data_IF_682543510610
#
_entry.id   IF_682543510610
#
_cell.length_a   1.000
_cell.length_b   1.000
_cell.length_c   1.000
_cell.angle_alpha   90.00
_cell.angle_beta   90.00
_cell.angle_gamma   90.00
#
_symmetry.space_group_name_H-M   'P 1'
#
loop_
_entity.id
_entity.type
_entity.pdbx_description
1 polymer ?
#
# COMPACT_ATOMS: atom_id res chain seq x y z
N UNK A 1 -10.86 8.52 -10.21
CA UNK A 1 -11.06 8.09 -9.00
C UNK A 1 -9.62 7.74 -8.36
N UNK A 2 -9.28 7.91 -7.71
CA UNK A 2 -7.64 7.17 -7.05
C UNK A 2 -7.73 6.13 -5.67
N UNK A 3 -7.31 5.27 -5.41
CA UNK A 3 -7.28 4.22 -3.95
C UNK A 3 -6.12 4.10 -4.28
N UNK A 4 -5.22 4.06 -2.86
CA UNK A 4 -4.07 4.22 -2.71
C UNK A 4 -4.46 2.58 -1.67
N UNK A 5 -3.65 1.92 -1.53
CA UNK A 5 -3.87 0.44 -0.19
C UNK A 5 -2.55 0.18 0.01
N UNK A 6 -2.46 0.73 0.80
CA UNK A 6 -0.77 0.24 1.82
C UNK A 6 -1.57 -1.04 2.82
N UNK A 7 0.11 -1.47 3.58
CA UNK A 7 -0.25 -2.73 4.01
C UNK A 7 1.39 -3.20 3.99
N UNK A 8 1.68 -3.72 5.47
CA UNK A 8 2.81 -5.03 5.43
C UNK A 8 3.00 -5.55 4.65
N UNK A 9 3.93 -6.46 4.22
CA UNK A 9 4.06 -7.39 3.32
C UNK A 9 3.31 -8.96 4.05
N UNK A 10 2.66 -9.66 3.10
CA UNK A 10 1.65 -10.91 3.29
C UNK A 10 -0.12 -10.68 3.50
N UNK A 11 -0.18 -9.15 3.94
CA UNK A 11 -1.65 -9.26 4.12
C UNK A 11 -2.50 -8.62 3.02
N UNK A 12 -2.27 -9.33 2.21
CA UNK A 12 -3.35 -9.82 1.29
C UNK A 12 -3.70 -8.52 -0.29
N UNK A 13 -3.03 -7.55 -0.22
CA UNK A 13 -3.05 -5.99 -0.81
C UNK A 13 -3.31 -6.05 -2.24
N UNK A 14 -2.54 -6.89 -2.61
CA UNK A 14 -2.99 -7.10 -4.12
C UNK A 14 -4.00 -7.83 -4.69
N UNK A 15 -4.32 -9.01 -3.81
CA UNK A 15 -5.30 -9.43 -4.15
C UNK A 15 -6.44 -8.53 -3.49
N UNK A 16 -6.71 -8.13 -3.22
CA UNK A 16 -7.87 -6.86 -2.95
C UNK A 16 -7.77 -5.54 -3.71
N UNK A 17 -6.58 -4.86 -3.80
CA UNK A 17 -6.51 -4.09 -5.14
C UNK A 17 -6.76 -5.10 -6.36
N UNK A 18 -6.66 -6.04 -6.65
CA UNK A 18 -7.36 -6.71 -7.84
C UNK A 18 -8.57 -7.17 -8.01
N UNK A 19 -9.48 -7.56 -6.96
CA UNK A 19 -10.96 -7.61 -6.64
C UNK A 19 -11.46 -6.22 -6.65
N UNK A 20 -10.73 -4.72 -6.37
CA UNK A 20 -11.70 -3.66 -6.27
C UNK A 20 -11.17 -3.44 -7.88
N UNK A 21 -10.25 -3.60 -8.55
CA UNK A 21 -9.96 -2.79 -9.93
C UNK A 21 -11.18 -3.95 -10.65
N UNK A 22 -11.17 -4.87 -10.85
CA UNK A 22 -12.34 -6.08 -11.84
C UNK A 22 -13.47 -5.27 -11.59
N UNK A 23 -14.28 -5.18 -9.81
CA UNK A 23 -15.29 -4.78 -9.72
C UNK A 23 -15.80 -3.23 -10.31
N UNK A 24 -14.70 -2.46 -9.93
CA UNK A 24 -15.30 -1.13 -10.22
C UNK A 24 -14.49 -0.41 -11.63
N UNK A 25 -14.60 -1.73 -12.33
CA UNK A 25 -13.22 -1.37 -13.83
C UNK A 25 -12.57 -0.30 -13.94
N UNK A 26 -10.99 -0.53 -12.80
CA UNK A 26 -10.42 0.51 -12.78
C UNK A 26 -8.99 -0.24 -14.08
N UNK A 27 -8.88 0.49 -15.18
CA UNK A 27 -7.84 -0.09 -15.70
C UNK A 27 -6.31 0.42 -16.16
N UNK A 28 -5.78 0.58 -14.29
CA UNK A 28 -4.81 0.70 -14.16
C UNK A 28 -4.53 0.45 -12.46
N UNK A 29 -3.67 -0.76 -12.29
CA UNK A 29 -3.57 -1.48 -11.02
C UNK A 29 -1.68 -0.94 -11.36
N UNK A 30 -1.49 -0.20 -10.16
CA UNK A 30 0.40 -0.82 -10.17
C UNK A 30 0.69 -0.72 -9.28
N UNK A 31 1.52 -1.60 -8.93
CA UNK A 31 2.57 -1.70 -7.28
C UNK A 31 3.46 -0.80 -7.09
N UNK A 32 3.78 -0.61 -5.74
CA UNK A 32 4.85 0.28 -5.48
C UNK A 32 6.59 -0.68 -5.51
N UNK A 33 6.39 -1.64 -5.31
CA UNK A 33 7.31 -3.06 -5.69
C UNK A 33 7.63 -2.70 -7.31
N UNK A 34 6.46 -2.23 -8.43
CA UNK A 34 7.03 -2.91 -9.31
C UNK A 34 7.69 -1.00 -10.03
N UNK A 35 7.39 -0.37 -9.29
CA UNK A 35 7.99 1.44 -9.23
C UNK A 35 9.42 1.44 -9.19
N UNK A 36 9.72 0.48 -7.72
CA UNK A 36 10.85 0.36 -6.83
C UNK A 36 11.91 -0.20 -7.74
N UNK A 37 11.50 -1.44 -8.79
CA UNK A 37 12.05 -1.88 -9.48
C UNK A 37 12.59 -0.97 -10.63
N UNK A 38 11.51 -0.70 -11.19
CA UNK A 38 11.96 0.32 -12.20
C UNK A 38 13.39 1.57 -12.03
N UNK A 39 13.03 1.71 -10.77
CA UNK A 39 13.81 2.82 -9.84
C UNK A 39 15.20 1.86 -9.93
N UNK A 40 15.49 1.00 -9.55
CA UNK A 40 16.55 0.02 -9.17
C UNK A 40 17.66 -0.01 -10.40
N UNK A 41 16.98 0.15 -11.40
CA UNK A 41 17.27 -0.44 -12.65
C UNK A 41 18.32 0.82 -13.43
N UNK A 42 18.42 2.32 -12.68
CA UNK A 42 18.19 3.48 -13.07
C UNK A 42 19.47 4.28 -11.69
N UNK A 43 18.95 3.47 -10.68
CA UNK A 43 20.06 3.83 -9.44
C UNK A 43 21.61 3.06 -9.27
N UNK A 44 22.12 4.11 -9.60
CA UNK A 44 23.60 4.02 -9.33
C UNK A 44 24.25 3.52 -7.88
N UNK A 45 23.61 4.54 -7.09
CA UNK A 45 24.26 5.01 -5.63
C UNK A 45 24.47 3.55 -4.80
N UNK A 46 25.29 3.67 -4.27
CA UNK A 46 25.68 2.37 -3.41
C UNK A 46 25.12 2.49 -2.18
N UNK A 47 24.84 1.18 -1.91
CA UNK A 47 23.88 0.92 -0.07
C UNK A 47 22.61 1.89 -0.74
N UNK A 48 22.25 2.13 -1.67
CA UNK A 48 20.84 2.43 -1.60
C UNK A 48 19.32 1.78 -0.88
N UNK A 49 18.74 2.53 -0.60
CA UNK A 49 17.30 2.07 0.20
C UNK A 49 16.50 1.09 -1.05
N UNK A 50 16.90 1.54 -1.88
CA UNK A 50 16.08 0.81 -3.66
C UNK A 50 16.04 -0.47 -3.46
N UNK A 51 18.02 -1.07 -3.05
CA UNK A 51 18.14 -2.24 -3.45
C UNK A 51 17.82 -2.98 -2.10
N UNK A 52 17.00 -2.37 -1.06
CA UNK A 52 16.69 -3.44 0.05
C UNK A 52 15.17 -3.70 -0.05
N UNK A 53 14.77 -5.03 0.88
CA UNK A 53 13.71 -5.37 1.07
C UNK A 53 13.11 -4.12 2.18
N UNK A 54 11.55 -3.75 1.78
CA UNK A 54 11.26 -2.98 3.25
C UNK A 54 11.25 -2.92 4.20
N UNK A 55 11.40 -4.51 4.66
CA UNK A 55 11.59 -5.36 6.06
C UNK A 55 12.81 -5.30 6.46
N UNK A 56 13.99 -5.63 5.32
CA UNK A 56 15.17 -5.23 5.81
C UNK A 56 15.71 -4.61 6.75
N UNK A 57 16.97 -4.95 7.65
CA UNK A 57 17.51 -4.15 8.19
C UNK A 57 18.35 -2.87 7.59
N UNK A 58 18.61 -1.50 7.74
CA UNK A 58 19.08 -0.57 6.91
C UNK A 58 20.14 -0.03 8.50
N UNK A 59 20.12 1.63 8.10
CA UNK A 59 21.22 1.84 8.76
C UNK A 59 20.72 1.81 10.82
N UNK A 60 19.81 2.11 10.38
CA UNK A 60 19.15 2.85 11.60
C UNK A 60 18.70 1.65 12.72
N UNK A 61 18.87 0.06 12.18
CA UNK A 61 18.44 -0.73 12.26
C UNK A 61 17.08 -0.75 13.31
N UNK A 62 16.22 0.21 13.54
CA UNK A 62 14.64 -0.04 13.68
C UNK A 62 14.11 -0.09 12.90
N UNK A 63 12.83 -0.79 12.69
CA UNK A 63 12.00 -1.37 11.80
C UNK A 63 11.35 -0.30 10.87
N UNK A 64 10.79 0.09 11.60
CA UNK A 64 10.50 1.58 10.69
C UNK A 64 10.91 2.57 10.64
N UNK A 65 11.67 2.55 10.79
CA UNK A 65 13.08 4.24 10.08
C UNK A 65 13.46 3.86 9.05
N UNK A 66 14.21 2.04 9.40
CA UNK A 66 14.76 1.69 8.04
C UNK A 66 13.44 1.30 6.70
N UNK A 67 12.27 1.37 6.96
CA UNK A 67 11.07 1.42 6.12
C UNK A 67 11.01 2.29 5.60
N UNK A 68 10.92 3.21 6.63
CA UNK A 68 10.46 4.99 5.78
C UNK A 68 11.49 5.21 4.73
N UNK A 69 12.77 4.69 5.13
CA UNK A 69 14.00 5.42 4.27
C UNK A 69 13.75 4.86 2.77
N UNK A 70 13.45 3.43 2.72
CA UNK A 70 12.65 2.39 1.53
C UNK A 70 11.54 3.24 1.27
N UNK A 71 10.39 3.91 1.59
CA UNK A 71 9.23 4.78 1.28
C UNK A 71 9.71 6.09 0.91
N UNK A 72 10.85 6.65 0.99
CA UNK A 72 11.52 7.85 0.65
C UNK A 72 12.14 7.89 -0.68
N UNK A 73 12.98 6.63 -0.58
CA UNK A 73 13.29 6.17 -1.96
C UNK A 73 12.30 5.94 -2.99
N UNK A 74 11.44 5.50 -2.70
CA UNK A 74 10.26 5.45 -3.68
C UNK A 74 9.07 6.50 -4.10
N UNK A 75 9.16 6.99 -3.24
CA UNK A 75 8.26 8.54 -3.29
C UNK A 75 8.14 9.21 -4.68
N UNK A 76 9.56 9.79 -4.89
CA UNK A 76 9.49 10.82 -6.40
C UNK A 76 8.78 9.49 -7.41
N UNK A 77 8.68 8.31 -7.80
CA UNK A 77 8.04 7.18 -8.46
C UNK A 77 6.31 7.31 -8.47
N UNK A 78 6.41 7.42 -6.53
CA UNK A 78 4.70 7.43 -6.27
C UNK A 78 4.01 8.28 -6.64
N UNK A 79 4.47 9.62 -6.47
CA UNK A 79 4.20 10.94 -6.95
C UNK A 79 3.60 11.26 -8.96
N UNK A 80 5.10 10.49 -8.89
CA UNK A 80 4.97 11.01 -10.44
C UNK A 80 3.75 9.86 -11.09
N UNK A 81 3.51 8.80 -10.48
CA UNK A 81 2.69 7.96 -10.95
C UNK A 81 1.12 8.15 -11.07
N UNK A 82 1.01 8.87 -9.57
CA UNK A 82 -0.42 9.44 -9.45
C UNK A 82 -0.90 10.99 -9.83
N UNK A 83 0.53 12.11 -10.18
CA UNK A 83 0.32 12.93 -11.18
C UNK A 83 -0.04 12.81 -12.53
N UNK A 84 0.46 11.90 -13.02
CA UNK A 84 0.11 11.29 -14.32
C UNK A 84 -0.89 11.01 -14.53
N UNK A 85 -1.46 10.00 -13.66
CA UNK A 85 -2.61 9.61 -13.91
C UNK A 85 -3.70 10.72 -13.93
N UNK A 86 -3.73 11.75 -12.81
CA UNK A 86 -4.63 12.82 -12.45
C UNK A 86 -4.63 13.78 -13.72
N UNK A 87 -3.36 13.70 -14.23
CA UNK A 87 -3.41 14.79 -15.84
C UNK A 87 -4.12 14.17 -16.83
N UNK A 88 -4.20 12.63 -16.81
CA UNK A 88 -4.62 12.20 -18.21
C UNK A 88 -6.18 11.87 -17.75
N UNK A 89 -6.75 12.32 -16.29
CA UNK A 89 -7.91 11.99 -16.25
C UNK A 89 -8.62 10.68 -15.96
N UNK A 90 -7.10 9.67 -15.44
CA UNK A 90 -8.04 8.12 -15.36
C UNK A 90 -8.00 7.22 -14.31
N UNK A 91 -8.53 6.87 -13.82
CA UNK A 91 -8.79 6.13 -12.24
C UNK A 91 -7.41 5.38 -12.14
N UNK A 92 -6.81 5.46 -10.68
CA UNK A 92 -5.63 4.55 -10.41
C UNK A 92 -5.94 4.04 -9.37
N UNK A 93 -5.65 2.56 -9.01
CA UNK A 93 -5.36 1.60 -8.25
C UNK A 93 -3.39 1.86 -7.89
N UNK A 94 -3.14 2.17 -7.09
CA UNK A 94 -1.69 2.04 -6.69
C UNK A 94 -1.63 1.28 -5.14
N UNK A 95 -1.21 0.39 -4.87
CA UNK A 95 -0.50 -0.67 -3.83
C UNK A 95 0.89 -0.67 -3.59
N UNK A 96 0.78 -1.48 -2.22
CA UNK A 96 2.09 -1.28 -1.99
C UNK A 96 2.62 -1.45 0.05
N UNK A 97 3.71 -1.92 0.27
CA UNK A 97 4.26 -1.44 1.36
C UNK A 97 4.62 0.20 1.56
N UNK A 98 5.25 0.80 0.24
CA UNK A 98 5.57 1.96 0.21
C UNK A 98 5.23 3.32 0.28
N UNK A 99 3.63 3.18 0.36
CA UNK A 99 2.83 4.09 0.46
C UNK A 99 2.57 4.17 1.72
N UNK A 100 3.10 5.72 2.56
CA UNK A 100 2.92 5.63 3.86
C UNK A 100 1.41 6.66 3.68
N UNK A 101 0.42 6.21 4.46
CA UNK A 101 -0.34 6.96 4.65
C UNK A 101 -0.47 8.57 5.36
N UNK A 102 -0.60 9.54 4.82
CA UNK A 102 -1.25 10.89 5.39
C UNK A 102 -1.94 11.50 4.33
N UNK A 103 -2.81 12.22 5.09
CA UNK A 103 -3.76 13.48 4.45
C UNK A 103 -3.20 14.52 3.17
N UNK A 104 -1.99 14.45 2.97
CA UNK A 104 -1.56 15.05 1.54
C UNK A 104 -1.70 14.33 0.66
N UNK A 105 -1.57 12.87 0.55
CA UNK A 105 -1.22 11.72 -0.69
C UNK A 105 -2.76 12.32 -1.46
N UNK A 106 -3.93 12.12 -0.75
CA UNK A 106 -5.15 11.80 -0.67
C UNK A 106 -5.63 13.72 -1.17
N UNK A 107 -5.57 14.72 -0.80
CA UNK A 107 -5.74 15.85 -0.71
C UNK A 107 -5.53 16.19 -2.24
N UNK A 108 -4.50 16.18 -2.60
CA UNK A 108 -4.18 16.62 -3.90
C UNK A 108 -4.71 15.94 -5.16
N UNK A 109 -5.54 14.91 -4.90
CA UNK A 109 -5.94 14.13 -6.25
C UNK A 109 -7.45 15.01 -5.67
N UNK A 110 -8.03 15.19 -4.33
CA UNK A 110 -9.44 15.74 -4.29
C UNK A 110 -9.25 17.41 -4.66
N UNK A 111 -8.29 18.08 -4.65
CA UNK A 111 -8.15 19.21 -4.64
C UNK A 111 -8.42 19.50 -6.31
N UNK A 112 -8.24 18.64 -6.67
CA UNK A 112 -7.88 18.44 -8.90
C UNK A 112 -9.17 17.82 -8.51
N UNK A 113 -10.37 17.86 -7.87
CA UNK A 113 -11.92 17.62 -8.33
C UNK A 113 -12.11 15.90 -8.33
N UNK A 114 -11.28 15.09 -8.11
CA UNK A 114 -11.64 13.66 -8.03
C UNK A 114 -11.80 12.79 -6.82
N UNK A 115 -12.03 12.20 -6.83
CA UNK A 115 -12.38 10.89 -5.22
C UNK A 115 -11.12 10.38 -5.02
N UNK A 116 -10.99 10.80 -4.16
CA UNK A 116 -9.31 9.45 -3.67
C UNK A 116 -9.52 8.98 -2.27
N UNK A 117 -9.21 7.42 -2.03
CA UNK A 117 -9.61 6.77 -0.92
C UNK A 117 -8.45 6.29 -0.41
N UNK A 118 -8.32 6.21 0.81
CA UNK A 118 -7.07 5.49 1.05
C UNK A 118 -7.32 3.98 2.02
N UNK A 119 -6.77 3.19 2.01
CA UNK A 119 -6.91 1.86 2.74
C UNK A 119 -5.68 1.27 3.41
N UNK A 120 -5.47 0.97 4.40
CA UNK A 120 -4.39 0.70 4.95
C UNK A 120 -5.08 -1.04 5.29
N UNK A 121 -4.08 -1.50 4.57
CA UNK A 121 -4.46 -3.60 5.43
C UNK A 121 -3.56 -4.10 6.02
N UNK A 122 -3.73 -4.70 7.30
CA UNK A 122 -3.10 -5.18 8.07
C UNK A 122 -4.11 -7.14 8.54
N UNK A 123 -3.29 -7.91 9.17
CA UNK A 123 -4.01 -8.75 9.97
C UNK A 123 -3.26 -8.87 11.25
N UNK A 124 -4.41 -8.95 12.53
CA UNK A 124 -4.11 -8.73 13.83
C UNK A 124 -3.82 -9.89 14.23
N UNK A 125 -3.92 -11.09 13.77
CA UNK A 125 -3.51 -12.58 14.30
C UNK A 125 -2.22 -12.66 13.42
N UNK A 126 -1.49 -12.89 14.80
CA UNK A 126 0.67 -13.17 13.95
C UNK A 126 0.26 -15.33 13.32
N UNK A 127 -0.62 -15.80 13.84
CA UNK A 127 -0.88 -16.90 12.98
C UNK A 127 -0.88 -17.15 12.02
N UNK A 128 -2.18 -16.13 11.61
CA UNK A 128 -3.31 -16.24 10.19
C UNK A 128 -1.86 -15.23 9.31
N UNK A 129 -1.49 -14.05 10.16
CA UNK A 129 -0.09 -13.29 9.15
C UNK A 129 0.87 -14.43 8.51
N UNK A 130 1.41 -15.28 9.38
CA UNK A 130 2.48 -16.50 9.75
C UNK A 130 2.13 -17.04 7.77
N UNK A 131 0.87 -17.56 8.25
CA UNK A 131 -0.05 -18.11 7.02
C UNK A 131 -0.20 -17.65 5.87
N UNK A 132 -0.50 -16.14 5.75
CA UNK A 132 -0.63 -15.14 4.12
C UNK A 132 1.06 -15.88 4.01
N UNK A 133 2.06 -15.13 4.80
CA UNK A 133 3.59 -15.64 3.93
C UNK A 133 3.83 -16.61 3.43
N UNK A 134 3.39 -18.07 4.26
CA UNK A 134 3.96 -19.02 3.82
C UNK A 134 2.97 -19.43 2.87
N UNK A 135 1.91 -19.14 2.44
CA UNK A 135 0.78 -18.98 1.38
C UNK A 135 1.51 -18.96 -0.10
N UNK A 136 2.44 -17.51 0.21
CA UNK A 136 2.96 -17.43 -1.07
C UNK A 136 4.32 -17.63 -1.42
N UNK A 137 4.69 -18.56 -1.07
CA UNK A 137 5.84 -19.52 -1.54
C UNK A 137 5.01 -20.43 -2.45
N UNK A 138 3.80 -21.08 -1.88
CA UNK A 138 3.33 -21.50 -2.89
C UNK A 138 2.65 -21.43 -4.42
N UNK A 139 3.11 -20.10 -4.76
CA UNK A 139 2.75 -19.32 -5.67
C UNK A 139 3.93 -18.58 -6.57
N UNK A 140 5.25 -18.68 -5.48
CA UNK A 140 6.61 -17.91 -6.30
C UNK A 140 7.80 -18.90 -5.73
N UNK A 141 8.34 -18.03 -6.49
CA UNK A 141 9.64 -18.75 -6.07
C UNK A 141 10.76 -18.35 -4.93
N UNK A 142 9.82 -17.52 -3.69
CA UNK A 142 10.24 -16.45 -2.79
C UNK A 142 10.20 -17.60 -1.81
N UNK A 143 11.20 -17.57 -0.58
CA UNK A 143 11.62 -18.33 0.27
C UNK A 143 10.86 -17.77 1.65
N UNK A 144 9.75 -18.61 2.23
CA UNK A 144 8.74 -18.15 3.08
C UNK A 144 10.11 -17.73 4.36
N UNK A 145 10.69 -18.59 4.52
CA UNK A 145 11.72 -18.50 6.01
C UNK A 145 12.06 -17.22 5.91
N UNK A 146 12.78 -16.42 5.06
CA UNK A 146 12.99 -15.01 4.91
C UNK A 146 12.02 -13.73 5.40
N UNK A 147 10.27 -14.39 5.01
CA UNK A 147 10.14 -13.36 5.66
C UNK A 147 8.73 -13.82 7.08
N UNK A 148 9.74 -15.04 7.68
CA UNK A 148 9.02 -15.43 8.78
C UNK A 148 10.17 -15.17 9.96
N UNK A 149 11.10 -15.11 9.30
CA UNK A 149 12.78 -14.46 10.43
C UNK A 149 12.27 -12.91 9.91
N UNK A 150 11.91 -12.22 9.47
CA UNK A 150 10.96 -11.08 9.75
C UNK A 150 10.36 -10.49 10.01
N UNK A 151 9.07 -11.49 10.63
CA UNK A 151 8.02 -11.35 10.77
C UNK A 151 7.92 -10.04 12.18
N UNK A 152 9.09 -10.36 13.26
CA UNK A 152 8.75 -8.98 13.96
C UNK A 152 8.65 -7.59 13.23
N UNK A 153 9.47 -7.72 12.52
CA UNK A 153 9.84 -6.18 11.65
C UNK A 153 8.86 -5.90 11.21
N UNK A 154 8.12 -6.79 10.24
CA UNK A 154 7.12 -7.05 9.26
C UNK A 154 5.83 -5.57 9.94
N UNK A 155 5.75 -6.77 11.30
CA UNK A 155 4.23 -6.47 12.39
C UNK A 155 4.93 -5.02 12.94
N UNK A 156 5.90 -4.45 13.28
CA UNK A 156 6.66 -3.24 13.76
C UNK A 156 5.82 -2.43 12.56
N UNK A 157 6.25 -2.81 11.30
CA UNK A 157 6.01 -1.97 10.32
C UNK A 157 4.51 -1.73 9.99
N UNK A 158 3.52 -3.19 10.82
CA UNK A 158 2.33 -2.90 9.61
C UNK A 158 1.75 -1.85 11.27
N UNK A 159 2.01 -2.12 12.57
CA UNK A 159 1.72 -1.15 13.50
C UNK A 159 1.55 0.17 13.20
N UNK A 160 3.01 0.57 12.92
CA UNK A 160 3.36 2.23 12.53
C UNK A 160 2.10 2.10 11.25
N UNK A 161 2.28 1.39 10.06
CA UNK A 161 0.54 1.73 9.08
C UNK A 161 -0.53 1.83 9.55
N UNK A 162 -0.83 1.34 11.00
CA UNK A 162 -2.06 1.59 11.55
C UNK A 162 -2.48 2.66 12.30
N UNK A 163 -1.23 3.14 13.13
CA UNK A 163 -1.22 4.53 14.09
C UNK A 163 -0.89 5.62 12.55
N UNK A 164 -0.18 5.23 11.65
CA UNK A 164 -0.25 6.41 10.34
C UNK A 164 -1.77 6.71 9.92
N UNK A 165 -2.64 5.49 9.59
CA UNK A 165 -3.66 5.84 9.23
C UNK A 165 -5.14 6.64 9.87
N UNK A 166 -4.85 6.27 11.35
CA UNK A 166 -5.54 7.07 12.27
C UNK A 166 -5.52 8.00 12.09
N UNK A 167 -4.28 8.64 12.03
CA UNK A 167 -3.31 10.44 12.00
C UNK A 167 -4.43 10.74 11.11
N UNK A 168 -4.26 9.71 9.98
CA UNK A 168 -4.56 10.66 8.62
C UNK A 168 -5.88 10.79 7.79
N UNK A 169 -6.90 9.48 8.81
CA UNK A 169 -8.36 9.42 8.73
C UNK A 169 -8.32 8.16 7.09
N UNK A 170 -7.20 7.62 7.13
CA UNK A 170 -7.61 6.39 6.07
C UNK A 170 -8.15 5.50 6.81
N UNK A 171 -8.92 4.70 5.85
CA UNK A 171 -9.93 2.99 6.24
C UNK A 171 -8.83 2.14 6.45
N UNK A 172 -8.93 1.29 7.77
CA UNK A 172 -8.06 -0.08 8.04
C UNK A 172 -9.12 -1.36 7.69
N UNK A 173 -8.28 -2.34 6.85
CA UNK A 173 -9.04 -3.56 6.58
C UNK A 173 -8.50 -5.08 7.54
N UNK A 174 -9.17 -5.41 7.93
CA UNK A 174 -8.28 -6.75 8.50
C UNK A 174 -9.20 -7.86 7.67
N UNK A 175 -8.76 -8.26 6.63
CA UNK A 175 -8.68 -9.33 5.77
C UNK A 175 -9.90 -10.34 6.47
N UNK A 176 -9.34 -11.17 7.45
CA UNK A 176 -9.27 -12.35 8.24
C UNK A 176 -10.50 -12.34 9.06
N UNK A 177 -10.95 -10.98 9.10
CA UNK A 177 -11.90 -10.74 10.24
C UNK A 177 -12.76 -10.09 10.04
N UNK A 178 -13.15 -9.12 8.50
CA UNK A 178 -14.36 -8.83 7.64
C UNK A 178 -14.73 -9.91 6.73
N UNK A 179 -16.09 -10.24 6.87
CA UNK A 179 -16.57 -11.55 6.13
C UNK A 179 -16.54 -11.03 4.61
N UNK A 180 -17.18 -10.03 4.31
CA UNK A 180 -17.51 -9.55 3.17
C UNK A 180 -16.31 -7.72 2.88
N UNK A 181 -14.79 -8.17 2.46
CA UNK A 181 -14.60 -7.32 2.03
C UNK A 181 -14.53 -6.29 0.94
N UNK A 182 -15.32 -6.75 0.01
CA UNK A 182 -16.24 -6.16 -0.93
C UNK A 182 -16.96 -4.91 -0.22
N UNK A 183 -17.66 -5.73 0.41
CA UNK A 183 -18.76 -4.66 0.65
C UNK A 183 -18.56 -3.58 1.64
N UNK A 184 -17.35 -3.98 2.46
CA UNK A 184 -17.15 -2.62 3.42
C UNK A 184 -15.93 -1.49 2.62
N UNK A 185 -15.53 -2.48 1.47
CA UNK A 185 -14.48 -1.05 0.37
C UNK A 185 -15.83 -0.56 -0.58
N UNK A 186 -16.81 -1.02 -1.00
CA UNK A 186 -18.21 -0.28 -1.95
C UNK A 186 -18.76 0.54 -1.36
N UNK A 187 -18.98 0.43 0.55
CA UNK A 187 -19.44 1.60 1.43
C UNK A 187 -18.55 2.71 1.63
N UNK A 188 -17.00 2.65 1.78
CA UNK A 188 -16.33 3.57 1.39
C UNK A 188 -16.50 4.74 -0.09
N UNK A 189 -16.45 3.71 -1.05
CA UNK A 189 -16.78 4.12 -2.12
C UNK A 189 -17.95 4.71 -2.37
N UNK A 190 -18.79 4.38 -1.89
CA UNK A 190 -20.34 5.30 -1.67
C UNK A 190 -20.30 6.57 -0.50
N UNK A 191 -19.40 6.39 0.68
CA UNK A 191 -19.17 7.17 1.41
C UNK A 191 -18.09 9.03 0.41
N UNK A 192 -17.68 8.05 -0.36
CA UNK A 192 -16.53 9.06 -1.12
C UNK A 192 -17.20 9.91 -1.92
N UNK A 193 -17.77 9.13 -2.64
CA UNK A 193 -18.65 9.86 -4.06
C UNK A 193 -19.98 10.63 -3.19
N UNK A 194 -20.73 10.17 -2.01
CA UNK A 194 -21.26 11.19 -1.65
C UNK A 194 -21.01 12.63 -0.68
N UNK A 195 -19.91 12.55 -0.55
CA UNK A 195 -18.92 14.02 -0.06
C UNK A 195 -18.45 14.48 -1.09
N UNK A 196 -18.01 14.23 -2.21
CA UNK A 196 -18.07 14.47 -3.61
C UNK A 196 -18.87 15.05 -4.21
N UNK A 197 -20.05 15.01 -4.27
CA UNK A 197 -20.88 15.22 -4.55
C UNK A 197 -21.76 16.56 -3.56
N UNK A 198 -21.43 16.37 -2.18
CA UNK A 198 -21.66 17.71 -1.59
C UNK A 198 -20.99 19.18 -1.92
N UNK A 199 -20.02 18.77 -2.09
CA UNK A 199 -18.93 19.67 -2.52
C UNK A 199 -18.87 20.63 -3.78
N UNK A 200 -20.09 20.17 -5.08
CA UNK A 200 -20.21 20.28 -6.47
C UNK A 200 -21.75 20.76 -6.35
#
# INVERSE_FOLDING_TARGET
ILVLIAGATGVGKSTTALKIANEHSFARLLSTDAIREIMRVVDTTENSPLHRSSFSRGESGDAVLDWQDTCKSVEAGVFATIERARREGIDLILEGVHIEPSVRILRSWQDAGGIAIGIVMHVEDEAQHTSFLKQRESHSFRNADRYISALPRIRSIQDSLKEKARLADWNTLDPTRTKDTMERVNHWFDLAWNEWRKTR
#
